data_IF_719275233613
#
_entry.id   IF_719275233613
#
_cell.length_a   1.000
_cell.length_b   1.000
_cell.length_c   1.000
_cell.angle_alpha   90.00
_cell.angle_beta   90.00
_cell.angle_gamma   90.00
#
_symmetry.space_group_name_H-M   'P 1'
#
loop_
_entity.id
_entity.type
_entity.pdbx_description
1 polymer ?
#
# COMPACT_ATOMS: atom_id res chain seq x y z
N UNK A 1 -4.00 12.13 -26.16
CA UNK A 1 -3.93 10.63 -26.88
C UNK A 1 -2.63 10.32 -26.53
N UNK A 2 -2.79 8.89 -25.72
CA UNK A 2 -1.91 8.27 -24.99
C UNK A 2 -1.27 7.17 -25.99
N UNK A 3 0.45 7.47 -26.44
CA UNK A 3 1.04 6.29 -26.92
C UNK A 3 1.72 5.27 -25.95
N UNK A 4 2.00 4.34 -26.60
CA UNK A 4 2.41 3.52 -25.79
C UNK A 4 3.72 3.63 -25.82
N UNK A 5 4.07 3.54 -24.85
CA UNK A 5 5.74 4.14 -24.53
C UNK A 5 6.96 3.01 -25.66
N UNK A 6 7.78 3.68 -26.44
CA UNK A 6 8.30 2.89 -27.53
C UNK A 6 7.43 2.37 -28.91
N UNK A 7 5.95 2.72 -29.33
CA UNK A 7 5.41 2.63 -30.30
C UNK A 7 4.91 3.24 -30.60
N UNK A 8 4.86 3.81 -32.11
CA UNK A 8 3.80 4.69 -32.80
C UNK A 8 2.03 3.56 -32.79
N UNK A 9 1.45 3.02 -31.80
CA UNK A 9 0.45 2.98 -31.68
C UNK A 9 -0.33 3.84 -30.78
N UNK A 10 -1.23 3.23 -30.59
CA UNK A 10 -2.34 3.91 -30.00
C UNK A 10 -3.08 3.03 -28.68
N UNK A 11 -2.51 3.13 -27.81
CA UNK A 11 -3.69 2.07 -26.48
C UNK A 11 -5.24 2.26 -26.57
N UNK A 12 -5.46 1.10 -26.54
CA UNK A 12 -7.06 1.23 -26.15
C UNK A 12 -7.18 -0.36 -25.07
N UNK A 13 -7.43 0.31 -23.57
CA UNK A 13 -7.87 -0.91 -22.86
C UNK A 13 -9.12 -1.06 -22.53
N UNK A 14 -9.58 -2.52 -22.67
CA UNK A 14 -11.03 -2.66 -22.23
C UNK A 14 -10.93 -3.84 -21.60
N UNK A 15 -12.22 -3.31 -20.06
CA UNK A 15 -12.32 -4.68 -19.50
C UNK A 15 -12.32 -6.20 -19.80
N UNK A 16 -11.57 -6.98 -19.39
CA UNK A 16 -12.44 -8.65 -19.67
C UNK A 16 -13.28 -9.15 -18.51
N UNK A 17 -14.51 -9.46 -19.91
CA UNK A 17 -15.31 -9.99 -19.41
C UNK A 17 -15.86 -10.73 -18.12
N UNK A 18 -14.57 -11.46 -17.61
CA UNK A 18 -14.28 -12.33 -16.48
C UNK A 18 -13.24 -11.66 -15.47
N UNK A 19 -13.30 -10.29 -15.03
CA UNK A 19 -12.11 -10.07 -13.42
C UNK A 19 -11.16 -11.13 -13.09
N UNK A 20 -10.50 -10.74 -13.03
CA UNK A 20 -9.64 -11.78 -11.91
C UNK A 20 -9.15 -11.19 -10.83
N UNK A 21 -9.21 -11.76 -9.57
CA UNK A 21 -9.16 -11.34 -8.28
C UNK A 21 -7.52 -11.43 -8.10
N UNK A 22 -6.97 -10.33 -7.74
CA UNK A 22 -5.49 -10.15 -7.35
C UNK A 22 -5.13 -10.09 -5.82
N UNK A 23 -4.82 -11.42 -5.48
CA UNK A 23 -4.86 -11.62 -3.92
C UNK A 23 -3.34 -10.95 -3.60
N UNK A 24 -3.41 -10.25 -2.23
CA UNK A 24 -1.89 -9.51 -2.14
C UNK A 24 -0.89 -11.15 -1.57
N UNK A 25 -1.39 -12.16 -1.29
CA UNK A 25 -0.58 -13.29 -1.03
C UNK A 25 0.20 -13.53 -2.49
N UNK A 26 -0.43 -12.93 -3.57
CA UNK A 26 0.56 -13.64 -4.58
C UNK A 26 1.75 -11.89 -5.02
N UNK A 27 1.61 -11.25 -4.85
CA UNK A 27 2.40 -10.08 -4.60
C UNK A 27 3.44 -10.61 -3.73
N UNK A 28 3.20 -10.83 -2.20
CA UNK A 28 3.99 -11.23 -1.25
C UNK A 28 4.82 -12.38 -1.56
N UNK A 29 4.84 -13.55 -2.46
CA UNK A 29 4.96 -14.53 -2.83
C UNK A 29 6.13 -14.46 -4.02
N UNK A 30 5.98 -12.90 -4.41
CA UNK A 30 6.59 -12.61 -5.60
C UNK A 30 8.62 -12.93 -5.36
N UNK A 31 8.94 -12.88 -6.40
CA UNK A 31 10.58 -12.55 -6.49
C UNK A 31 11.06 -11.22 -6.04
N UNK A 32 10.48 -10.57 -6.61
CA UNK A 32 10.35 -8.68 -6.76
C UNK A 32 10.53 -7.99 -5.38
N UNK A 33 8.98 -8.27 -4.67
CA UNK A 33 8.96 -8.04 -3.64
C UNK A 33 10.06 -9.02 -2.46
N UNK A 34 10.37 -10.39 -2.25
CA UNK A 34 11.21 -11.15 -1.44
C UNK A 34 12.47 -10.42 -1.43
N UNK A 35 12.96 -10.40 -2.76
CA UNK A 35 14.25 -9.99 -2.98
C UNK A 35 14.49 -8.57 -2.58
N UNK A 36 13.37 -7.46 -1.95
CA UNK A 36 13.67 -6.17 -2.35
C UNK A 36 14.85 -5.80 -1.08
N UNK A 37 15.64 -5.49 -1.29
CA UNK A 37 16.66 -5.14 0.46
C UNK A 37 15.28 -3.91 0.85
N UNK A 38 15.02 -2.85 0.34
CA UNK A 38 14.15 -2.04 1.35
C UNK A 38 13.27 -2.66 2.50
N UNK A 39 13.14 -1.91 3.40
CA UNK A 39 12.61 -2.24 5.18
C UNK A 39 10.87 -1.61 4.32
N UNK A 40 10.95 -1.04 3.88
CA UNK A 40 9.57 0.04 3.30
C UNK A 40 9.20 -0.51 2.23
N UNK A 41 9.52 -1.81 1.39
CA UNK A 41 8.71 -2.37 0.53
C UNK A 41 7.26 -2.20 0.42
N UNK A 42 6.35 -1.79 -0.38
CA UNK A 42 5.09 -2.27 -0.18
C UNK A 42 4.49 -2.29 -1.94
N UNK A 43 3.46 -3.93 -1.91
CA UNK A 43 2.73 -4.18 -2.75
C UNK A 43 1.85 -3.19 -3.32
N UNK A 44 2.19 -3.14 -4.61
CA UNK A 44 0.72 -2.44 -5.26
C UNK A 44 0.05 -3.18 -5.88
N UNK A 45 0.16 -4.22 -6.29
CA UNK A 45 -0.87 -5.29 -7.30
C UNK A 45 -0.09 -5.92 -8.84
N UNK A 46 -0.99 -5.82 -9.73
CA UNK A 46 -0.47 -6.39 -10.93
C UNK A 46 -0.30 -5.51 -11.87
N UNK A 47 0.72 -4.94 -12.86
CA UNK A 47 0.29 -4.52 -14.16
C UNK A 47 -0.83 -5.05 -15.16
N UNK A 48 -0.94 -4.25 -16.09
CA UNK A 48 -1.90 -4.80 -16.98
C UNK A 48 -1.55 -6.03 -17.94
N UNK A 49 -0.38 -6.59 -17.82
CA UNK A 49 0.00 -7.62 -18.19
C UNK A 49 -0.01 -9.39 -16.99
N UNK A 50 0.01 -8.62 -15.79
CA UNK A 50 -0.40 -9.40 -14.32
C UNK A 50 1.02 -9.96 -13.84
N UNK A 51 2.04 -8.77 -14.31
CA UNK A 51 3.29 -9.02 -13.59
C UNK A 51 3.10 -8.40 -12.54
N UNK A 52 3.78 -9.13 -11.01
CA UNK A 52 3.52 -8.03 -9.69
C UNK A 52 4.25 -6.79 -9.72
N UNK A 53 4.14 -5.87 -9.52
CA UNK A 53 4.18 -4.37 -8.95
C UNK A 53 4.72 -4.25 -7.51
N UNK A 54 5.73 -3.57 -6.83
CA UNK A 54 5.67 -3.05 -5.89
C UNK A 54 6.71 -2.09 -6.06
N UNK A 55 6.49 -1.28 -4.81
CA UNK A 55 7.26 0.45 -4.71
C UNK A 55 8.11 0.14 -3.18
N UNK A 56 8.63 0.78 -3.18
CA UNK A 56 10.06 1.72 -2.16
C UNK A 56 9.14 2.85 -1.49
N UNK A 57 8.73 2.97 -0.28
CA UNK A 57 8.62 4.02 -0.03
C UNK A 57 9.42 4.66 0.42
N UNK A 58 10.49 4.40 0.49
CA UNK A 58 11.96 5.26 1.04
C UNK A 58 12.41 6.14 -0.57
N UNK A 59 11.85 5.39 -1.90
CA UNK A 59 12.15 6.35 -2.70
C UNK A 59 11.20 6.99 -3.39
N UNK A 60 10.09 7.10 -2.58
CA UNK A 60 8.98 8.12 -2.79
C UNK A 60 8.06 8.37 -1.04
N UNK A 61 9.10 9.09 -1.01
CA UNK A 61 9.47 9.74 0.59
C UNK A 61 8.01 9.92 1.08
N UNK A 62 6.96 10.32 0.63
CA UNK A 62 6.04 10.45 0.94
C UNK A 62 4.83 10.22 -0.12
N UNK A 63 3.87 9.52 0.41
CA UNK A 63 2.73 9.22 -0.53
C UNK A 63 1.63 9.12 -0.43
N UNK A 64 0.91 10.39 -1.35
CA UNK A 64 -0.54 10.66 -1.17
C UNK A 64 -1.59 9.63 -1.97
N UNK A 65 -2.44 9.06 -0.90
CA UNK A 65 -3.32 8.40 -1.54
C UNK A 65 -4.89 9.02 -1.66
N UNK A 66 -5.66 8.69 -2.95
CA UNK A 66 -7.09 9.23 -2.84
C UNK A 66 -8.01 7.95 -3.59
N UNK A 67 -8.96 8.51 -3.31
CA UNK A 67 -10.22 7.55 -3.81
C UNK A 67 -11.53 7.84 -3.59
N UNK A 68 -12.43 7.68 -4.30
CA UNK A 68 -13.83 7.58 -3.51
C UNK A 68 -14.42 6.48 -2.72
N UNK A 69 -15.35 6.46 -2.35
CA UNK A 69 -16.14 5.41 -1.55
C UNK A 69 -16.50 4.00 -2.72
N UNK A 70 -15.92 3.10 -2.16
CA UNK A 70 -15.73 1.89 -2.93
C UNK A 70 -14.68 1.39 -3.96
N UNK A 71 -14.00 2.61 -4.04
CA UNK A 71 -12.98 2.22 -5.33
C UNK A 71 -11.50 1.55 -4.96
N UNK A 72 -11.47 1.03 -3.02
CA UNK A 72 -10.73 0.47 -2.80
C UNK A 72 -9.41 0.55 -2.33
N UNK A 73 -9.72 2.07 -2.00
CA UNK A 73 -8.76 3.18 -1.04
C UNK A 73 -8.55 2.05 0.43
N UNK A 74 -9.20 1.88 1.06
CA UNK A 74 -9.20 1.22 2.53
C UNK A 74 -8.21 -0.48 2.21
N UNK A 75 -8.46 -0.86 1.01
CA UNK A 75 -7.79 -2.24 0.80
C UNK A 75 -6.51 -1.59 0.71
N UNK A 76 -6.12 -0.61 -0.54
CA UNK A 76 -4.91 -0.36 -0.84
C UNK A 76 -4.05 -0.26 0.34
N UNK A 77 -4.60 0.63 1.37
CA UNK A 77 -4.27 0.99 2.77
C UNK A 77 -3.84 -0.27 3.57
N UNK A 78 -4.76 -0.85 3.87
CA UNK A 78 -4.20 -2.29 4.34
C UNK A 78 -2.81 -3.02 3.52
N UNK A 79 -3.39 -2.82 2.41
CA UNK A 79 -2.32 -3.96 1.26
C UNK A 79 -0.49 -3.52 1.78
N UNK A 80 -0.62 -2.29 2.02
CA UNK A 80 0.72 -1.19 2.41
C UNK A 80 0.75 -1.73 3.43
N UNK A 81 0.18 -1.58 4.66
CA UNK A 81 0.57 -2.03 6.21
C UNK A 81 0.94 -3.44 5.88
N UNK A 82 0.24 -4.01 5.60
CA UNK A 82 0.88 -5.70 5.43
C UNK A 82 2.15 -5.99 4.97
N UNK A 83 2.25 -5.05 3.87
CA UNK A 83 3.73 -5.06 3.13
C UNK A 83 4.19 -5.22 4.21
N UNK A 84 4.14 -3.87 4.95
CA UNK A 84 5.97 -3.52 6.09
C UNK A 84 5.37 -4.78 6.80
N UNK A 85 4.65 -5.38 7.41
CA UNK A 85 4.34 -6.13 8.40
C UNK A 85 4.94 -7.58 8.20
N UNK A 86 4.47 -8.03 6.88
CA UNK A 86 5.61 -8.91 6.18
C UNK A 86 6.79 -8.95 5.96
N UNK A 87 7.64 -7.36 5.80
CA UNK A 87 8.82 -7.08 5.47
C UNK A 87 9.32 -7.12 6.95
N UNK A 88 9.23 -6.68 7.69
CA UNK A 88 9.97 -5.66 8.50
C UNK A 88 9.49 -5.75 9.97
N UNK A 89 10.97 -6.04 10.62
CA UNK A 89 10.58 -6.48 11.95
C UNK A 89 10.29 -5.05 12.84
N UNK A 90 9.79 -4.75 14.19
CA UNK A 90 9.48 -3.40 14.61
C UNK A 90 10.73 -2.84 15.36
N UNK A 91 12.00 -3.59 14.93
CA UNK A 91 13.14 -2.51 15.44
C UNK A 91 13.49 -2.08 14.28
N UNK A 92 13.28 -2.21 12.98
CA UNK A 92 13.49 -1.77 11.34
C UNK A 92 12.27 -0.83 11.21
N UNK A 93 11.06 -0.81 11.29
CA UNK A 93 9.86 -0.40 10.73
C UNK A 93 9.01 0.43 12.11
N UNK A 94 8.72 1.31 12.47
CA UNK A 94 7.62 1.60 13.24
C UNK A 94 6.88 2.75 12.90
N UNK A 95 5.81 2.43 13.45
CA UNK A 95 4.34 3.38 12.50
C UNK A 95 3.78 4.49 13.47
N UNK A 96 3.21 4.48 13.11
CA UNK A 96 2.17 5.93 13.99
C UNK A 96 0.79 5.77 12.66
N UNK A 97 -0.31 5.13 13.62
CA UNK A 97 -1.62 5.16 12.38
C UNK A 97 -2.48 6.48 13.56
N UNK A 98 -3.13 7.01 12.35
CA UNK A 98 -3.90 8.04 12.85
C UNK A 98 -5.28 7.60 11.94
N UNK A 99 -6.63 7.22 12.64
CA UNK A 99 -7.37 6.82 11.99
C UNK A 99 -8.58 7.61 13.23
N UNK A 100 -9.44 9.19 12.23
CA UNK A 100 -9.90 9.83 13.07
C UNK A 100 -11.52 9.42 13.16
N UNK A 101 -11.32 8.50 12.13
CA UNK A 101 -13.21 7.98 12.24
C UNK A 101 -13.54 6.11 12.81
N UNK A 102 -12.10 6.21 13.16
CA UNK A 102 -12.30 4.72 13.44
C UNK A 102 -12.85 3.74 12.76
N UNK A 103 -12.30 3.51 11.62
CA UNK A 103 -13.23 2.14 10.38
C UNK A 103 -12.56 1.40 10.13
N UNK A 104 -11.07 1.79 10.03
CA UNK A 104 -10.25 1.11 9.11
C UNK A 104 -9.25 0.67 10.00
N UNK A 105 -8.94 1.44 10.34
CA UNK A 105 -6.79 1.08 11.25
C UNK A 105 -7.20 0.24 12.72
N UNK A 106 -7.84 0.42 13.50
CA UNK A 106 -8.16 0.01 14.77
C UNK A 106 -8.11 -1.26 14.84
N UNK A 107 -7.81 -2.11 13.85
CA UNK A 107 -7.69 -3.57 14.12
C UNK A 107 -6.38 -3.71 14.15
N UNK A 108 -5.30 -2.42 13.72
CA UNK A 108 -4.17 -2.65 14.03
C UNK A 108 -3.64 -2.51 15.61
N UNK A 109 -4.62 -2.09 16.30
CA UNK A 109 -4.26 -1.27 17.77
C UNK A 109 -3.08 -2.83 18.30
N UNK A 110 -2.17 -2.30 19.30
CA UNK A 110 -1.46 -2.95 20.00
C UNK A 110 -0.26 -3.82 19.72
N UNK A 111 -0.36 -3.65 18.22
CA UNK A 111 0.68 -4.72 16.93
C UNK A 111 2.05 -3.84 17.51
N UNK A 112 3.52 -4.53 17.77
CA UNK A 112 4.64 -3.84 18.44
C UNK A 112 5.15 -2.88 17.18
N UNK A 113 4.75 -2.81 16.07
CA UNK A 113 5.73 -1.37 15.16
C UNK A 113 4.59 -0.02 15.38
N UNK A 114 3.77 -0.29 16.51
CA UNK A 114 3.13 0.68 16.44
C UNK A 114 3.82 1.72 17.63
N UNK A 115 4.30 3.00 17.56
CA UNK A 115 4.97 3.94 18.42
C UNK A 115 3.96 4.33 19.50
N UNK A 116 2.62 4.73 19.03
CA UNK A 116 1.87 5.06 20.21
C UNK A 116 0.47 4.25 19.46
N UNK A 117 -0.97 4.52 20.63
CA UNK A 117 -2.00 3.86 20.47
C UNK A 117 -2.63 4.29 18.95
N UNK A 118 -3.47 3.67 18.24
CA UNK A 118 -4.01 4.57 17.13
C UNK A 118 -4.78 5.27 17.63
N UNK A 119 -4.67 6.51 17.01
CA UNK A 119 -4.67 7.99 17.44
C UNK A 119 -6.17 8.57 16.48
N UNK A 120 -7.00 8.43 17.30
CA UNK A 120 -8.52 8.97 16.96
C UNK A 120 -8.70 10.35 17.25
N UNK A 121 -8.10 11.15 18.21
CA UNK A 121 -8.12 12.72 18.44
C UNK A 121 -7.68 13.88 17.57
N UNK A 122 -7.88 14.38 16.70
CA UNK A 122 -7.15 14.84 15.55
C UNK A 122 -6.49 16.18 16.50
N UNK A 123 -6.59 16.37 17.79
CA UNK A 123 -5.77 17.56 18.77
C UNK A 123 -4.35 16.45 18.69
N UNK A 124 -4.87 15.19 19.14
CA UNK A 124 -3.41 14.19 19.55
C UNK A 124 -2.66 13.94 18.51
N UNK A 125 -3.21 14.22 17.12
CA UNK A 125 -2.62 13.63 15.84
C UNK A 125 -1.51 14.98 15.41
N UNK A 126 -1.86 16.22 15.74
CA UNK A 126 -0.92 17.14 15.83
C UNK A 126 0.22 17.20 16.68
N UNK A 127 0.07 16.07 18.35
CA UNK A 127 1.17 16.22 18.36
C UNK A 127 2.38 15.18 17.97
N UNK A 128 1.33 14.15 17.05
CA UNK A 128 2.48 12.63 16.68
C UNK A 128 2.79 13.25 15.78
N UNK A 129 2.92 14.15 15.00
CA UNK A 129 3.23 15.30 13.69
C UNK A 129 4.93 15.99 13.85
N UNK A 130 4.58 16.77 14.97
CA UNK A 130 5.88 17.32 15.85
C UNK A 130 6.76 16.66 16.32
#
# INVERSE_FOLDING_TARGET
VETIPGKNYMGLELPNPKRQIVRLTEILGSKVYNDSASSLTVALGKDIAGHPIVADLAKMPHLLVAGTTGSGKSVGINATILSLLYKSDPNNVRMILIDPKMLEMSVYEGIPHLLAPVVTDMRQAGHALN
#
